data_IF_140363359707
#
_entry.id   IF_140363359707
#
_cell.length_a   1.000
_cell.length_b   1.000
_cell.length_c   1.000
_cell.angle_alpha   90.00
_cell.angle_beta   90.00
_cell.angle_gamma   90.00
#
_symmetry.space_group_name_H-M   'P 1'
#
loop_
_entity.id
_entity.type
_entity.pdbx_description
1 polymer ?
#
# COMPACT_ATOMS: atom_id res chain seq x y z
N UNK A 1 -10.17 -23.25 -27.37
CA UNK A 1 -9.89 -23.97 -25.88
C UNK A 1 -9.50 -23.11 -25.09
N UNK A 2 -10.27 -22.13 -24.40
CA UNK A 2 -10.11 -21.31 -23.23
C UNK A 2 -9.84 -22.31 -21.95
N UNK A 3 -9.13 -22.29 -21.46
CA UNK A 3 -9.28 -22.68 -19.75
C UNK A 3 -8.93 -21.26 -19.29
N UNK A 4 -10.57 -21.81 -18.78
CA UNK A 4 -10.60 -20.00 -17.67
C UNK A 4 -9.72 -20.05 -16.61
N UNK A 5 -8.91 -18.51 -16.24
CA UNK A 5 -8.01 -19.02 -14.78
C UNK A 5 -9.07 -19.39 -13.86
N UNK A 6 -8.32 -20.57 -13.03
CA UNK A 6 -8.76 -21.52 -12.38
C UNK A 6 -8.96 -20.34 -10.59
N UNK A 7 -10.52 -20.60 -10.24
CA UNK A 7 -10.39 -19.69 -9.30
C UNK A 7 -9.85 -19.85 -7.87
N UNK A 8 -8.86 -19.04 -7.43
CA UNK A 8 -8.16 -19.33 -6.75
C UNK A 8 -6.32 -19.11 -6.59
N UNK A 9 -6.14 -19.04 -8.39
CA UNK A 9 -4.81 -18.77 -9.25
C UNK A 9 -4.33 -17.45 -8.96
N UNK A 10 -4.70 -16.55 -8.46
CA UNK A 10 -4.45 -15.28 -8.26
C UNK A 10 -4.47 -14.67 -6.37
N UNK A 11 -4.85 -15.70 -5.27
CA UNK A 11 -4.60 -15.86 -4.40
C UNK A 11 -2.81 -16.14 -4.59
N UNK A 12 -2.23 -17.15 -4.86
CA UNK A 12 -1.06 -18.01 -4.77
C UNK A 12 -0.23 -16.74 -5.02
N UNK A 13 -0.50 -15.97 -5.44
CA UNK A 13 0.68 -14.86 -6.16
C UNK A 13 0.83 -13.71 -4.78
N UNK A 14 -0.13 -13.30 -3.90
CA UNK A 14 -0.15 -12.72 -2.84
C UNK A 14 -0.07 -13.37 -1.55
N UNK A 15 -0.01 -14.71 -1.90
CA UNK A 15 0.81 -15.62 -0.54
C UNK A 15 1.79 -15.69 -0.39
N UNK A 16 2.78 -16.19 -1.65
CA UNK A 16 4.37 -15.83 -1.89
C UNK A 16 4.23 -14.40 -1.48
N UNK A 17 3.96 -13.83 -1.68
CA UNK A 17 4.39 -12.48 -1.50
C UNK A 17 4.61 -12.04 -0.11
N UNK A 18 3.34 -12.25 0.88
CA UNK A 18 3.39 -12.84 2.31
C UNK A 18 4.31 -13.19 2.94
N UNK A 19 4.80 -14.50 2.25
CA UNK A 19 6.03 -15.59 2.63
C UNK A 19 7.12 -15.01 2.84
N UNK A 20 7.72 -13.95 1.51
CA UNK A 20 8.64 -13.26 1.31
C UNK A 20 8.88 -12.13 1.87
N UNK A 21 7.42 -11.71 2.58
CA UNK A 21 7.97 -10.61 3.46
C UNK A 21 8.11 -10.63 4.63
N UNK A 22 7.59 -12.34 5.45
CA UNK A 22 8.16 -12.79 6.38
C UNK A 22 9.56 -12.90 6.65
N UNK A 23 9.75 -13.85 5.63
CA UNK A 23 11.79 -13.95 6.20
C UNK A 23 12.54 -13.18 5.79
N UNK A 24 12.37 -12.16 5.02
CA UNK A 24 13.22 -10.69 5.06
C UNK A 24 12.80 -9.88 6.30
N UNK A 25 11.84 -10.27 6.99
CA UNK A 25 11.81 -8.98 8.17
C UNK A 25 12.20 -9.63 9.30
N UNK A 26 11.95 -11.40 9.28
CA UNK A 26 12.53 -11.79 10.28
C UNK A 26 14.00 -11.82 10.27
N UNK A 27 15.04 -11.94 9.18
CA UNK A 27 16.06 -11.75 9.68
C UNK A 27 16.64 -10.47 9.81
N UNK A 28 15.64 -9.14 9.67
CA UNK A 28 16.27 -7.79 9.82
C UNK A 28 16.10 -8.02 11.39
N UNK A 29 14.82 -8.62 12.01
CA UNK A 29 14.70 -9.08 13.56
C UNK A 29 15.81 -9.69 14.70
N UNK A 30 16.48 -11.01 13.56
CA UNK A 30 17.28 -11.32 14.24
C UNK A 30 18.69 -10.94 14.05
N UNK A 31 19.08 -10.56 12.97
CA UNK A 31 20.44 -9.75 12.72
C UNK A 31 20.66 -8.57 14.15
N UNK A 32 19.05 -7.53 14.41
CA UNK A 32 19.58 -6.89 15.48
C UNK A 32 19.15 -7.52 16.77
N UNK A 33 18.96 -8.77 17.05
CA UNK A 33 18.81 -9.57 18.07
C UNK A 33 20.11 -9.87 18.90
N UNK A 34 21.38 -9.70 18.24
CA UNK A 34 22.94 -9.85 18.48
C UNK A 34 23.33 -8.29 19.00
N UNK A 35 21.82 -7.31 18.85
CA UNK A 35 22.96 -5.88 19.47
C UNK A 35 21.13 -5.65 20.70
N UNK A 36 20.56 -5.90 20.58
CA UNK A 36 19.17 -5.76 21.40
C UNK A 36 19.63 -6.79 22.47
N UNK A 37 20.20 -6.39 23.77
CA UNK A 37 20.35 -7.09 24.69
C UNK A 37 18.67 -7.10 25.69
N UNK A 38 17.79 -8.23 24.98
CA UNK A 38 16.76 -8.38 25.95
C UNK A 38 15.24 -8.57 24.78
N UNK A 39 15.43 -8.78 23.78
CA UNK A 39 14.51 -9.06 22.94
C UNK A 39 13.50 -9.75 22.84
N UNK A 40 12.46 -10.37 23.22
CA UNK A 40 11.81 -11.46 23.91
C UNK A 40 11.75 -12.38 22.83
N UNK A 41 11.67 -13.81 23.77
CA UNK A 41 11.78 -15.10 22.45
C UNK A 41 10.23 -14.99 21.97
N UNK A 42 9.97 -15.17 20.87
CA UNK A 42 8.62 -15.57 20.27
C UNK A 42 8.07 -16.72 20.49
N UNK A 43 7.91 -17.45 21.70
CA UNK A 43 7.46 -18.43 22.11
C UNK A 43 5.75 -17.88 22.75
N UNK A 44 4.93 -19.28 21.80
CA UNK A 44 3.66 -19.25 22.00
C UNK A 44 2.73 -18.61 21.48
N UNK A 45 1.96 -19.66 20.86
CA UNK A 45 1.05 -18.55 20.11
C UNK A 45 -0.17 -18.19 21.01
N UNK A 46 -1.02 -17.33 20.99
CA UNK A 46 -2.39 -16.13 21.17
C UNK A 46 -2.19 -14.91 21.13
N UNK A 47 -3.05 -14.21 21.27
CA UNK A 47 -3.29 -12.72 20.70
C UNK A 47 -2.87 -12.60 22.61
N UNK A 48 -1.80 -11.79 23.01
CA UNK A 48 -2.08 -11.14 24.10
C UNK A 48 -1.88 -9.99 24.06
N UNK A 49 -2.67 -8.92 24.50
CA UNK A 49 -2.56 -7.39 24.08
C UNK A 49 -1.37 -6.68 24.97
N UNK A 50 -1.16 -7.27 25.99
CA UNK A 50 0.19 -6.54 26.56
C UNK A 50 1.58 -6.61 25.80
N UNK A 51 1.21 -8.03 25.52
CA UNK A 51 2.64 -8.18 24.86
C UNK A 51 2.82 -6.95 23.40
N UNK A 52 1.32 -7.35 22.87
CA UNK A 52 1.40 -5.88 21.38
C UNK A 52 1.53 -4.57 22.10
N UNK A 53 0.77 -3.87 22.78
CA UNK A 53 1.21 -2.26 23.39
C UNK A 53 2.40 -2.45 23.69
N UNK A 54 3.48 -3.58 24.57
CA UNK A 54 4.54 -3.55 24.70
C UNK A 54 5.61 -2.94 23.35
N UNK A 55 5.55 -3.81 22.44
CA UNK A 55 6.09 -4.22 21.26
C UNK A 55 5.44 -2.18 20.47
N UNK A 56 4.24 -1.85 20.74
CA UNK A 56 3.97 -0.70 19.97
C UNK A 56 5.03 0.33 20.82
N UNK A 57 5.02 0.13 22.12
CA UNK A 57 5.94 1.26 22.85
C UNK A 57 6.94 0.87 22.89
N UNK A 58 7.90 0.13 22.12
CA UNK A 58 9.57 -0.40 21.71
C UNK A 58 9.98 0.37 20.62
N UNK A 59 7.94 -0.28 19.63
CA UNK A 59 8.82 0.68 18.45
C UNK A 59 8.66 2.21 18.20
N UNK A 60 8.00 3.20 18.94
CA UNK A 60 8.01 4.10 19.38
C UNK A 60 9.08 5.29 20.04
N UNK A 61 9.87 3.99 21.59
CA UNK A 61 11.07 3.84 21.47
C UNK A 61 12.29 4.35 20.93
N UNK A 62 12.74 5.54 20.94
CA UNK A 62 13.60 5.99 19.81
C UNK A 62 15.28 5.72 20.79
N UNK A 63 15.02 5.11 21.54
CA UNK A 63 16.32 4.67 21.97
C UNK A 63 17.20 3.27 21.24
N UNK A 64 18.99 3.58 20.76
CA UNK A 64 19.56 2.51 19.92
C UNK A 64 19.71 2.60 18.69
N UNK A 65 18.99 4.06 18.35
CA UNK A 65 19.09 4.43 16.78
C UNK A 65 18.76 3.65 15.52
N UNK A 66 18.41 3.58 14.87
CA UNK A 66 17.65 3.90 13.35
C UNK A 66 17.77 2.27 13.19
N UNK A 67 19.00 1.58 13.25
CA UNK A 67 18.88 0.33 13.46
C UNK A 67 18.00 -0.66 14.16
N UNK A 68 17.87 -0.26 15.43
CA UNK A 68 16.70 -0.87 16.56
C UNK A 68 15.61 -0.35 16.14
N UNK A 69 15.38 0.57 15.98
CA UNK A 69 13.70 0.82 15.46
C UNK A 69 13.31 0.00 13.84
N UNK A 70 14.35 -0.28 13.15
CA UNK A 70 14.09 -0.95 12.28
C UNK A 70 13.54 -2.38 12.31
N UNK A 71 14.89 -2.91 13.58
CA UNK A 71 14.38 -4.09 14.14
C UNK A 71 12.86 -4.38 14.89
N UNK A 72 12.27 -3.47 15.39
CA UNK A 72 11.20 -3.29 16.43
C UNK A 72 10.24 -3.68 15.36
N UNK A 73 9.81 -2.11 14.45
CA UNK A 73 9.31 -1.84 13.22
C UNK A 73 9.12 -3.84 12.57
N UNK A 74 10.16 -4.07 12.04
CA UNK A 74 9.98 -5.48 11.40
C UNK A 74 10.02 -6.59 12.63
N UNK A 75 9.83 -6.57 13.69
CA UNK A 75 9.31 -7.39 14.91
C UNK A 75 7.86 -7.33 14.79
N UNK A 76 6.93 -6.40 15.11
CA UNK A 76 5.38 -5.78 14.72
C UNK A 76 5.18 -5.78 13.61
N UNK A 77 5.81 -5.73 12.55
CA UNK A 77 5.28 -6.41 11.61
C UNK A 77 5.00 -7.99 11.38
N UNK A 78 6.11 -8.21 11.83
CA UNK A 78 5.56 -10.42 11.80
C UNK A 78 4.67 -10.48 12.75
N UNK A 79 4.41 -9.81 13.67
CA UNK A 79 3.59 -10.68 14.51
C UNK A 79 2.20 -9.81 13.83
N UNK A 80 1.89 -8.65 13.64
CA UNK A 80 0.98 -8.61 12.56
C UNK A 80 0.37 -9.70 11.35
N UNK A 81 1.07 -9.88 11.16
CA UNK A 81 1.30 -11.02 9.84
C UNK A 81 0.66 -12.48 9.83
N UNK A 82 1.35 -12.69 11.35
CA UNK A 82 1.08 -14.30 11.42
C UNK A 82 -0.75 -14.07 12.36
N UNK A 83 -1.04 -12.96 12.26
CA UNK A 83 -2.47 -12.80 12.96
C UNK A 83 -3.92 -13.21 12.40
N UNK A 84 -4.96 -13.49 12.41
CA UNK A 84 -6.24 -13.94 12.32
C UNK A 84 -6.87 -12.79 11.75
N UNK A 85 -7.96 -12.79 11.16
CA UNK A 85 -8.91 -11.39 10.91
C UNK A 85 -9.19 -10.99 12.37
N UNK A 86 -9.71 -11.35 13.19
CA UNK A 86 -10.33 -10.97 14.80
C UNK A 86 -9.43 -10.56 15.43
N UNK A 87 -8.14 -10.55 15.25
CA UNK A 87 -7.29 -10.17 16.06
C UNK A 87 -6.31 -9.43 15.21
N UNK A 88 -5.88 -9.03 13.57
CA UNK A 88 -5.66 -8.03 13.91
C UNK A 88 -6.83 -6.87 13.16
N UNK A 89 -7.78 -6.83 13.40
CA UNK A 89 -9.10 -6.31 13.63
C UNK A 89 -8.78 -5.61 15.80
N UNK A 90 -8.34 -6.48 16.22
CA UNK A 90 -8.14 -6.12 17.94
C UNK A 90 -6.90 -5.38 17.74
N UNK A 91 -5.73 -5.92 16.63
CA UNK A 91 -4.33 -5.02 16.69
C UNK A 91 -4.79 -3.42 16.29
N UNK A 92 -5.35 -3.52 15.39
CA UNK A 92 -5.40 -1.89 14.72
C UNK A 92 -6.44 -1.59 15.95
N UNK A 93 -7.63 -1.83 16.42
CA UNK A 93 -8.26 -1.03 17.03
C UNK A 93 -7.37 -0.62 18.54
N UNK A 94 -6.25 -1.30 18.89
CA UNK A 94 -5.22 -1.05 20.02
C UNK A 94 -4.27 -0.06 19.38
N UNK A 95 -3.76 0.02 18.13
CA UNK A 95 -3.15 1.18 17.63
C UNK A 95 -3.76 2.30 17.74
N UNK A 96 -5.61 2.20 17.27
CA UNK A 96 -6.20 3.49 16.89
C UNK A 96 -6.40 4.36 18.34
N UNK A 97 -6.74 3.05 19.28
CA UNK A 97 -7.15 3.58 20.89
C UNK A 97 -6.13 4.71 21.80
N UNK A 98 -5.01 3.03 22.00
CA UNK A 98 -4.18 3.86 22.58
C UNK A 98 -3.03 4.61 22.30
N UNK A 99 -2.88 4.75 20.88
CA UNK A 99 -1.53 5.79 20.57
C UNK A 99 -1.70 6.66 19.60
N UNK A 100 -3.41 7.70 20.09
CA UNK A 100 -4.00 8.51 19.29
C UNK A 100 -3.20 9.30 20.15
N UNK A 101 -3.17 10.85 19.84
CA UNK A 101 -3.35 12.08 20.66
C UNK A 101 -3.62 12.10 22.34
N UNK A 102 -2.73 12.57 23.18
CA UNK A 102 -2.83 12.85 24.44
C UNK A 102 -3.62 14.10 24.66
N UNK A 103 -5.48 14.21 24.52
CA UNK A 103 -6.03 15.19 24.70
C UNK A 103 -5.85 16.01 25.82
N UNK A 104 -5.47 15.61 26.93
CA UNK A 104 -4.92 16.34 28.10
C UNK A 104 -3.68 17.44 27.76
N UNK A 105 -2.96 16.68 26.97
CA UNK A 105 -1.76 17.88 26.74
C UNK A 105 -1.75 18.57 25.15
N UNK A 106 -2.93 18.25 24.21
CA UNK A 106 -3.57 19.05 23.77
C UNK A 106 -4.37 20.39 24.15
N UNK A 107 -5.29 19.82 25.32
CA UNK A 107 -6.12 21.24 26.29
C UNK A 107 -4.82 22.42 26.95
N UNK A 108 -3.54 21.55 27.76
CA UNK A 108 -2.87 22.49 27.85
C UNK A 108 -1.79 22.91 27.03
N UNK A 109 -1.76 22.53 26.13
CA UNK A 109 -0.74 23.41 24.44
C UNK A 109 -1.89 24.35 23.87
N UNK A 110 -3.21 24.48 23.92
CA UNK A 110 -4.24 25.38 23.55
C UNK A 110 -4.64 26.46 24.75
N UNK A 111 -4.62 26.22 25.60
CA UNK A 111 -4.61 27.12 26.81
C UNK A 111 -3.27 28.16 27.14
N UNK A 112 -2.13 27.67 26.60
CA UNK A 112 -0.76 28.21 26.48
C UNK A 112 -0.77 28.86 25.12
N UNK A 113 -1.42 28.35 24.50
CA UNK A 113 -1.33 29.54 23.06
C UNK A 113 -2.04 30.09 23.07
N UNK A 114 -3.31 30.64 23.89
CA UNK A 114 -4.06 31.91 23.93
C UNK A 114 -3.62 33.30 24.39
N UNK A 115 -2.90 32.90 25.37
CA UNK A 115 -1.86 33.50 25.86
C UNK A 115 -0.26 33.83 25.92
N UNK A 116 0.20 33.39 25.02
CA UNK A 116 1.54 33.62 24.63
C UNK A 116 1.94 34.38 23.92
N UNK A 117 2.96 35.45 24.14
CA UNK A 117 3.38 36.04 23.35
C UNK A 117 4.62 35.73 22.28
N UNK A 118 4.81 34.47 22.77
CA UNK A 118 5.86 34.11 21.75
C UNK A 118 4.69 33.09 20.85
N UNK A 119 3.88 33.70 20.48
CA UNK A 119 2.66 32.60 19.86
C UNK A 119 3.01 31.57 18.65
N UNK A 120 4.18 31.85 17.55
CA UNK A 120 4.72 30.67 16.91
C UNK A 120 5.16 30.15 17.35
N UNK A 121 5.88 29.59 18.86
CA UNK A 121 6.80 28.69 19.05
C UNK A 121 5.72 27.97 19.89
N UNK A 122 4.27 28.49 20.48
CA UNK A 122 3.38 27.74 20.99
C UNK A 122 2.70 27.08 19.73
N UNK A 123 2.29 27.80 18.96
CA UNK A 123 1.51 26.83 17.64
C UNK A 123 2.62 25.99 16.94
N UNK A 124 4.12 25.99 16.90
CA UNK A 124 5.12 24.60 16.55
C UNK A 124 4.59 23.58 17.51
N UNK A 125 4.77 24.02 18.43
CA UNK A 125 4.36 22.95 20.58
C UNK A 125 3.04 22.39 20.10
N UNK A 126 1.95 23.23 19.84
CA UNK A 126 -0.03 22.55 19.22
C UNK A 126 0.33 21.58 18.13
N UNK A 127 0.90 21.87 16.88
CA UNK A 127 0.95 21.33 15.82
C UNK A 127 2.14 19.52 16.27
N UNK A 128 3.10 19.97 16.89
CA UNK A 128 3.81 18.74 17.87
C UNK A 128 2.89 17.72 18.58
N UNK A 129 2.21 18.40 19.46
CA UNK A 129 1.38 17.59 20.21
C UNK A 129 -0.11 17.19 19.56
N UNK A 130 -0.48 17.69 18.54
CA UNK A 130 -1.85 17.53 17.70
C UNK A 130 -1.18 16.15 16.62
N UNK A 131 0.35 15.79 16.54
CA UNK A 131 0.63 14.29 16.10
C UNK A 131 0.58 13.46 16.77
N UNK A 132 -0.19 12.08 16.53
CA UNK A 132 -0.45 11.02 17.38
C UNK A 132 0.93 9.54 17.50
N UNK A 133 1.06 9.47 18.20
CA UNK A 133 2.14 8.39 18.31
C UNK A 133 2.38 7.39 17.23
N UNK A 134 0.64 7.19 16.81
CA UNK A 134 0.72 5.87 15.70
C UNK A 134 1.32 5.98 14.65
N UNK A 135 1.11 7.79 13.97
CA UNK A 135 2.13 8.37 12.99
C UNK A 135 3.13 7.63 13.06
N UNK A 136 4.46 7.68 14.18
CA UNK A 136 5.57 7.49 14.08
C UNK A 136 5.78 6.08 13.95
N UNK A 137 4.72 5.49 14.58
CA UNK A 137 5.02 4.08 14.11
C UNK A 137 4.68 3.61 12.88
N UNK A 138 3.73 4.19 12.44
CA UNK A 138 3.85 3.86 10.95
C UNK A 138 4.76 4.26 9.97
N UNK A 139 5.75 5.30 10.35
CA UNK A 139 6.94 6.07 9.78
C UNK A 139 7.45 5.14 9.45
N UNK A 140 8.44 3.92 10.71
CA UNK A 140 9.26 3.64 11.05
C UNK A 140 8.91 1.89 9.59
N UNK A 141 8.02 1.47 9.46
CA UNK A 141 8.05 1.00 8.65
C UNK A 141 8.40 1.15 7.51
N UNK A 142 8.11 2.48 6.62
CA UNK A 142 8.89 3.08 5.36
C UNK A 142 10.14 2.82 5.30
N UNK A 143 11.18 2.23 6.03
CA UNK A 143 12.23 1.60 6.11
C UNK A 143 12.89 0.40 5.92
N UNK A 144 11.72 -0.79 5.74
CA UNK A 144 11.57 -2.07 6.12
C UNK A 144 11.22 -2.37 4.46
N UNK A 145 11.91 -3.23 4.00
CA UNK A 145 11.55 -3.76 2.47
C UNK A 145 10.57 -4.15 2.76
N UNK A 146 9.71 -3.65 1.31
CA UNK A 146 7.70 -3.92 1.36
C UNK A 146 7.30 -3.13 2.38
N UNK A 147 8.06 -2.57 3.33
CA UNK A 147 6.95 -1.88 4.25
C UNK A 147 6.12 -0.63 3.57
N UNK A 148 6.12 -0.23 2.79
CA UNK A 148 5.41 1.02 1.77
C UNK A 148 4.20 0.05 1.47
N UNK A 149 4.00 -1.10 0.60
CA UNK A 149 3.10 -2.19 0.31
C UNK A 149 2.23 -2.64 1.28
N UNK A 150 3.45 -2.96 2.94
CA UNK A 150 2.33 -3.02 3.95
C UNK A 150 1.67 -2.76 4.41
N UNK A 151 1.78 -1.17 4.38
CA UNK A 151 0.92 -0.17 4.98
C UNK A 151 -0.39 0.29 3.88
N UNK A 152 0.28 0.58 2.49
CA UNK A 152 -0.75 0.24 1.65
C UNK A 152 -2.27 -0.97 1.86
N UNK A 153 -1.84 -1.94 2.06
CA UNK A 153 -2.00 -3.07 2.30
C UNK A 153 -3.33 -2.80 3.46
N UNK A 154 -2.94 -2.37 4.67
CA UNK A 154 -3.27 -1.91 6.20
C UNK A 154 -4.76 -1.05 5.76
N UNK A 155 -4.03 -0.20 5.04
CA UNK A 155 -4.87 0.89 4.76
C UNK A 155 -5.81 0.24 4.10
N UNK A 156 -6.07 -0.87 3.02
CA UNK A 156 -7.22 -1.11 2.24
C UNK A 156 -7.93 -1.84 3.63
N UNK A 157 -7.52 -2.84 4.55
CA UNK A 157 -8.30 -3.00 5.30
C UNK A 157 -9.37 -2.17 6.48
N UNK A 158 -8.51 -1.26 6.85
CA UNK A 158 -8.72 -0.10 7.36
C UNK A 158 -10.19 0.70 6.81
N UNK A 159 -10.22 0.45 5.35
CA UNK A 159 -10.85 1.31 4.79
C UNK A 159 -12.46 0.59 4.99
N UNK A 160 -12.88 -0.30 5.09
CA UNK A 160 -13.77 -1.30 5.32
C UNK A 160 -14.03 -1.31 6.69
N UNK A 161 -13.14 -1.58 7.85
CA UNK A 161 -13.46 -1.43 9.27
C UNK A 161 -14.02 0.00 9.83
N UNK A 162 -13.44 0.84 9.16
CA UNK A 162 -13.29 2.00 9.65
C UNK A 162 -14.93 2.68 9.17
N UNK A 163 -15.86 1.87 8.40
CA UNK A 163 -17.13 2.44 8.13
C UNK A 163 -17.77 2.15 9.44
N UNK A 164 -17.59 1.24 10.49
CA UNK A 164 -18.29 0.37 11.56
C UNK A 164 -17.67 1.49 12.72
N UNK A 165 -16.36 1.75 12.27
CA UNK A 165 -15.76 1.91 13.93
C UNK A 165 -15.01 3.41 13.37
N UNK A 166 -15.28 4.50 14.20
CA UNK A 166 -14.82 6.07 14.43
C UNK A 166 -12.98 5.79 14.92
N UNK A 167 -12.80 5.11 15.24
CA UNK A 167 -11.63 5.22 16.50
C UNK A 167 -10.66 4.36 14.98
N UNK A 168 -11.10 3.65 14.17
CA UNK A 168 -10.42 3.08 13.14
C UNK A 168 -10.21 3.85 11.59
N UNK A 169 -11.48 4.56 11.62
CA UNK A 169 -11.68 5.81 10.54
C UNK A 169 -10.45 6.52 10.93
N UNK A 170 -10.28 7.29 12.33
CA UNK A 170 -9.44 8.40 12.63
C UNK A 170 -7.40 7.75 11.81
N UNK A 171 -7.24 6.41 12.58
CA UNK A 171 -6.17 5.47 11.91
C UNK A 171 -6.07 5.30 10.54
N UNK A 172 -7.33 5.25 9.57
CA UNK A 172 -7.26 5.43 8.76
C UNK A 172 -6.92 6.68 7.94
N UNK A 173 -7.65 7.88 8.55
CA UNK A 173 -7.11 9.57 7.84
C UNK A 173 -6.22 9.72 8.07
N UNK A 174 -5.03 9.56 9.27
CA UNK A 174 -3.80 9.23 9.16
C UNK A 174 -2.67 8.58 8.87
N UNK A 175 -3.24 7.57 7.85
CA UNK A 175 -2.30 6.31 7.09
C UNK A 175 -2.65 7.17 5.90
N UNK A 176 -4.06 7.71 5.61
CA UNK A 176 -4.10 8.22 3.83
C UNK A 176 -2.93 9.33 3.88
N UNK A 177 -3.34 10.38 4.62
CA UNK A 177 -2.57 11.67 4.99
C UNK A 177 -1.13 11.07 4.39
N UNK A 178 -0.46 10.00 5.34
CA UNK A 178 0.94 9.70 5.72
C UNK A 178 1.19 9.29 4.00
N UNK A 179 0.25 8.10 3.39
CA UNK A 179 0.61 7.70 1.89
C UNK A 179 0.36 9.04 1.36
N UNK A 180 -0.62 9.82 1.38
CA UNK A 180 -0.80 10.88 0.31
C UNK A 180 0.51 11.47 -0.06
N UNK A 181 1.35 11.77 1.00
CA UNK A 181 3.18 12.15 1.03
C UNK A 181 3.82 11.77 0.43
N UNK A 182 3.77 10.63 0.02
CA UNK A 182 4.65 9.01 -0.22
C UNK A 182 4.68 8.73 -1.60
N UNK A 183 2.95 9.46 -2.06
CA UNK A 183 2.38 8.74 -3.63
C UNK A 183 2.55 10.27 -4.32
N UNK A 184 3.41 11.33 -4.01
CA UNK A 184 3.18 12.25 -5.08
C UNK A 184 3.66 11.81 -5.93
N UNK A 185 3.07 12.46 -7.32
CA UNK A 185 2.99 12.27 -8.93
C UNK A 185 4.88 12.32 -9.26
N UNK A 186 5.86 13.05 -8.85
CA UNK A 186 6.76 13.12 -8.65
C UNK A 186 7.84 12.44 -8.34
N UNK A 187 7.39 11.18 -7.63
CA UNK A 187 7.68 9.82 -7.36
C UNK A 187 7.65 8.85 -8.26
N UNK A 188 6.60 9.06 -9.02
CA UNK A 188 5.96 8.04 -9.75
C UNK A 188 6.57 8.08 -10.80
N UNK A 189 6.92 6.34 -11.64
CA UNK A 189 7.70 6.14 -13.10
C UNK A 189 7.10 5.62 -13.25
N UNK A 190 6.53 6.13 -14.87
CA UNK A 190 5.76 5.71 -15.86
C UNK A 190 6.34 4.84 -16.48
N UNK A 191 6.00 3.54 -16.84
CA UNK A 191 6.61 2.23 -17.80
C UNK A 191 5.78 1.90 -18.83
N UNK A 192 6.44 1.61 -20.09
CA UNK A 192 5.65 0.65 -21.14
C UNK A 192 5.28 -0.88 -20.32
N UNK A 193 4.26 -1.37 -20.33
CA UNK A 193 4.23 -2.83 -20.38
C UNK A 193 3.93 -3.49 -21.39
N UNK A 194 4.69 -4.56 -21.87
CA UNK A 194 4.56 -5.41 -23.04
C UNK A 194 4.53 -6.69 -22.64
N UNK A 195 4.34 -7.73 -23.75
CA UNK A 195 4.47 -8.91 -23.52
C UNK A 195 5.80 -9.95 -23.08
N UNK A 196 6.70 -8.87 -23.55
CA UNK A 196 7.90 -9.48 -22.49
C UNK A 196 8.52 -8.78 -21.39
N UNK A 197 7.15 -8.74 -20.57
CA UNK A 197 7.29 -8.26 -19.02
C UNK A 197 7.09 -9.36 -18.11
N UNK A 198 7.70 -9.22 -16.93
CA UNK A 198 7.54 -10.44 -15.94
C UNK A 198 5.85 -11.33 -15.71
N UNK A 199 5.83 -12.30 -16.03
CA UNK A 199 5.15 -12.83 -15.66
C UNK A 199 4.39 -12.45 -14.37
N UNK A 200 5.33 -12.36 -13.45
CA UNK A 200 4.54 -12.02 -11.96
C UNK A 200 3.64 -10.59 -12.03
N UNK A 201 4.55 -9.84 -13.06
CA UNK A 201 3.70 -8.43 -13.13
C UNK A 201 2.22 -8.72 -14.37
N UNK A 202 2.31 -9.41 -15.37
CA UNK A 202 1.63 -9.76 -16.12
C UNK A 202 0.02 -10.23 -15.41
N UNK A 203 0.56 -11.23 -14.45
CA UNK A 203 -0.50 -11.86 -13.54
C UNK A 203 -1.43 -11.16 -12.54
N UNK A 204 -0.50 -9.88 -12.34
CA UNK A 204 -1.31 -8.58 -11.45
C UNK A 204 -2.08 -8.04 -12.23
N UNK A 205 -1.38 -7.57 -13.72
CA UNK A 205 -2.62 -6.47 -14.32
C UNK A 205 -3.91 -7.54 -14.73
N UNK A 206 -3.73 -8.95 -14.41
CA UNK A 206 -4.60 -9.80 -14.95
C UNK A 206 -5.57 -9.75 -13.79
N UNK A 207 -5.10 -9.92 -12.66
CA UNK A 207 -5.68 -9.34 -11.27
C UNK A 207 -6.75 -8.12 -10.68
N UNK A 208 -5.52 -6.70 -11.67
CA UNK A 208 -6.12 -5.93 -11.15
C UNK A 208 -6.83 -4.90 -11.99
N UNK A 209 -7.40 -5.81 -13.10
CA UNK A 209 -8.20 -5.01 -14.21
C UNK A 209 -9.98 -4.90 -13.56
N UNK A 210 -10.07 -3.52 -13.66
CA UNK A 210 -11.45 -3.22 -12.69
C UNK A 210 -12.63 -2.80 -13.50
N UNK A 211 -12.32 -2.71 -14.99
CA UNK A 211 -13.13 -1.55 -16.39
C UNK A 211 -13.65 -3.32 -17.22
N UNK A 212 -12.36 -4.52 -17.86
CA UNK A 212 -12.91 -5.02 -18.32
C UNK A 212 -12.09 -6.83 -18.08
N UNK A 213 -12.97 -7.38 -16.93
CA UNK A 213 -12.10 -8.58 -16.82
C UNK A 213 -11.03 -9.40 -17.72
N UNK A 214 -9.95 -9.74 -17.42
CA UNK A 214 -8.95 -10.46 -18.38
C UNK A 214 -9.30 -11.25 -18.26
N UNK A 215 -9.66 -12.35 -19.53
CA UNK A 215 -10.41 -13.73 -19.56
C UNK A 215 -9.24 -14.93 -18.60
N UNK A 216 -8.05 -14.24 -19.95
CA UNK A 216 -6.75 -15.13 -19.48
C UNK A 216 -5.58 -14.78 -20.52
N UNK A 217 -4.53 -15.64 -20.87
CA UNK A 217 -3.35 -15.63 -21.22
C UNK A 217 -3.21 -15.14 -22.47
N UNK A 218 -4.29 -15.85 -23.43
CA UNK A 218 -4.47 -15.39 -24.69
C UNK A 218 -5.22 -13.48 -24.97
N UNK A 219 -6.53 -13.08 -23.91
CA UNK A 219 -6.72 -12.22 -24.02
C UNK A 219 -5.96 -11.04 -23.64
N UNK A 220 -4.92 -11.44 -22.45
CA UNK A 220 -4.15 -10.30 -22.22
C UNK A 220 -2.78 -10.27 -23.44
N UNK A 221 -2.71 -11.48 -24.33
CA UNK A 221 -1.75 -10.94 -25.01
C UNK A 221 -2.17 -10.53 -26.25
N UNK A 222 -3.63 -10.80 -26.75
CA UNK A 222 -3.94 -9.41 -27.86
C UNK A 222 -4.25 -8.41 -27.23
N UNK A 223 -4.25 -8.00 -25.62
CA UNK A 223 -4.54 -6.50 -25.11
C UNK A 223 -2.46 -6.06 -25.24
N UNK A 224 -2.00 -6.66 -25.68
CA UNK A 224 -0.50 -6.05 -25.47
C UNK A 224 0.45 -6.24 -27.08
N UNK A 225 -0.86 -6.63 -27.67
CA UNK A 225 -0.25 -6.80 -28.95
C UNK A 225 0.22 -5.12 -29.99
N UNK A 226 0.67 -5.97 -31.29
CA UNK A 226 1.71 -4.28 -31.81
C UNK A 226 0.69 -3.32 -31.89
N UNK A 227 -0.83 -3.26 -32.47
CA UNK A 227 -1.59 -2.12 -32.44
C UNK A 227 -2.18 -1.60 -31.04
N UNK A 228 -1.70 -2.56 -29.62
CA UNK A 228 -2.02 -1.80 -28.15
C UNK A 228 -1.12 -1.14 -27.71
N UNK A 229 -1.33 -0.82 -26.26
CA UNK A 229 0.04 -0.08 -25.38
C UNK A 229 -0.65 -0.17 -24.33
N UNK A 230 0.05 -0.35 -23.84
CA UNK A 230 -0.42 -0.49 -21.74
C UNK A 230 0.59 -0.01 -21.04
N UNK A 231 0.30 1.01 -20.57
CA UNK A 231 1.60 2.27 -19.69
C UNK A 231 0.80 2.09 -17.99
N UNK A 232 1.73 1.77 -17.37
CA UNK A 232 1.42 1.54 -15.47
C UNK A 232 2.73 2.72 -14.94
N UNK A 233 2.13 2.82 -13.76
CA UNK A 233 2.71 3.82 -12.76
C UNK A 233 2.95 3.03 -11.76
N UNK A 234 4.60 3.38 -11.35
CA UNK A 234 5.14 2.53 -10.49
C UNK A 234 5.71 3.57 -9.28
N UNK A 235 5.63 3.26 -8.13
CA UNK A 235 6.64 3.78 -6.94
C UNK A 235 8.26 2.99 -6.55
N UNK A 236 8.91 3.76 -6.56
CA UNK A 236 10.21 3.51 -6.67
C UNK A 236 10.68 2.26 -5.13
N UNK A 237 9.47 2.36 -4.21
CA UNK A 237 9.21 1.68 -3.17
C UNK A 237 8.15 0.46 -3.37
N UNK A 238 7.56 0.00 -4.21
CA UNK A 238 6.48 -0.59 -4.58
C UNK A 238 7.03 -1.00 -6.15
N UNK A 239 7.88 -1.22 -6.76
CA UNK A 239 8.60 -1.18 -8.04
C UNK A 239 7.86 -2.20 -8.97
N UNK A 240 7.46 -3.68 -7.72
CA UNK A 240 6.98 -4.79 -8.92
C UNK A 240 5.11 -4.41 -8.36
N UNK A 241 4.70 -3.69 -8.05
CA UNK A 241 3.42 -3.07 -8.28
C UNK A 241 2.62 -2.09 -8.83
N UNK A 242 1.92 -2.48 -9.90
CA UNK A 242 1.35 -1.40 -10.63
C UNK A 242 0.24 -0.68 -10.10
N UNK A 243 0.83 0.76 -9.89
CA UNK A 243 -0.72 1.75 -9.05
C UNK A 243 -1.71 2.13 -9.92
N UNK A 244 -1.41 2.36 -11.11
CA UNK A 244 -2.54 2.84 -12.45
C UNK A 244 -1.80 1.98 -13.38
N UNK A 245 -2.72 1.25 -14.38
CA UNK A 245 -2.59 1.25 -15.45
C UNK A 245 -3.56 1.47 -16.96
N UNK A 246 -3.19 1.75 -17.99
CA UNK A 246 -3.85 2.91 -18.85
C UNK A 246 -3.19 1.80 -20.44
N UNK A 247 -4.92 0.95 -20.06
CA UNK A 247 -4.71 0.19 -21.77
C UNK A 247 -5.05 1.41 -23.45
N UNK A 248 -4.72 1.27 -24.20
CA UNK A 248 -4.54 2.17 -25.59
C UNK A 248 -4.63 1.45 -26.28
N UNK A 249 -5.43 1.76 -27.48
CA UNK A 249 -5.96 1.41 -28.64
C UNK A 249 -5.08 2.26 -29.79
N UNK A 250 -4.34 2.13 -30.64
CA UNK A 250 -3.89 2.97 -31.88
C UNK A 250 -4.81 2.39 -33.34
N UNK A 251 -5.35 3.31 -33.56
CA UNK A 251 -6.69 3.30 -34.96
C UNK A 251 -6.56 3.93 -35.79
N UNK A 252 -7.22 4.20 -36.53
CA UNK A 252 -7.48 5.02 -38.08
C UNK A 252 -8.82 5.22 -37.47
N UNK A 253 -9.00 6.47 -36.88
CA UNK A 253 -10.01 7.53 -36.63
C UNK A 253 -10.78 6.72 -35.09
N UNK A 254 -11.75 7.75 -34.63
CA UNK A 254 -12.53 6.97 -33.28
C UNK A 254 -13.17 5.80 -33.43
N UNK A 255 -13.13 5.03 -32.45
CA UNK A 255 -14.03 3.89 -32.09
C UNK A 255 -15.09 4.31 -31.55
N UNK A 256 -16.65 4.07 -31.95
CA UNK A 256 -18.13 4.49 -31.41
C UNK A 256 -18.42 3.33 -30.01
N UNK A 257 -17.53 1.89 -30.12
CA UNK A 257 -18.03 0.64 -29.74
C UNK A 257 -16.69 -0.20 -28.96
N UNK A 258 -16.77 -0.28 -27.70
CA UNK A 258 -15.84 -0.93 -26.92
C UNK A 258 -15.52 -2.34 -27.21
N UNK A 259 -16.32 -3.20 -27.76
CA UNK A 259 -16.38 -4.47 -28.25
C UNK A 259 -15.77 -4.61 -29.11
N UNK A 260 -15.48 -3.66 -29.92
CA UNK A 260 -14.66 -3.48 -31.51
C UNK A 260 -13.42 -3.42 -31.13
N UNK A 261 -13.31 -2.92 -29.89
CA UNK A 261 -11.26 -2.75 -29.35
C UNK A 261 -11.41 -3.79 -28.73
N UNK A 262 -12.12 -4.50 -28.14
CA UNK A 262 -11.78 -5.80 -27.20
C UNK A 262 -11.87 -7.03 -28.20
N UNK A 263 -12.36 -7.30 -29.26
CA UNK A 263 -12.23 -8.66 -30.18
C UNK A 263 -10.90 -8.98 -30.49
N UNK A 264 -10.64 -10.11 -30.06
CA UNK A 264 -9.49 -10.65 -30.37
C UNK A 264 -9.99 -11.16 -31.37
N UNK A 265 -10.37 -11.46 -32.37
CA UNK A 265 -10.55 -12.12 -34.34
C UNK A 265 -10.03 -10.63 -34.93
N UNK A 266 -10.32 -9.54 -34.48
CA UNK A 266 -9.60 -8.46 -35.32
C UNK A 266 -8.46 -8.42 -35.80
N UNK A 267 -8.37 -7.98 -37.12
CA UNK A 267 -6.68 -8.07 -37.30
C UNK A 267 -6.31 -7.11 -36.93
N UNK A 268 -4.81 -7.22 -36.44
CA UNK A 268 -3.84 -6.58 -35.93
C UNK A 268 -3.40 -5.55 -36.73
N UNK A 269 -3.45 -3.71 -36.76
CA UNK A 269 -3.21 -2.91 -37.48
C UNK A 269 -1.70 -2.52 -37.67
N UNK A 270 -1.20 -1.75 -38.47
CA UNK A 270 0.20 -1.24 -38.44
C UNK A 270 -0.27 -0.24 -36.89
N UNK A 271 0.80 0.20 -36.02
CA UNK A 271 0.83 1.15 -35.58
C UNK A 271 1.33 2.10 -36.21
N UNK A 272 2.07 2.42 -37.18
CA UNK A 272 2.63 3.51 -37.96
C UNK A 272 0.84 4.69 -39.05
N UNK A 273 0.78 3.38 -38.89
CA UNK A 273 -0.68 4.02 -39.82
C UNK A 273 -2.01 4.83 -38.92
N UNK A 274 -2.03 4.13 -37.88
CA UNK A 274 -2.35 4.94 -36.72
C UNK A 274 -2.85 6.64 -36.57
N UNK A 275 -3.56 7.00 -36.65
CA UNK A 275 -4.08 8.71 -36.50
C UNK A 275 -4.80 8.83 -35.26
N UNK A 276 -5.10 7.87 -34.43
CA UNK A 276 -5.99 7.82 -33.19
C UNK A 276 -5.22 7.13 -32.22
N UNK A 277 -5.55 7.34 -30.63
CA UNK A 277 -5.07 6.97 -29.88
C UNK A 277 -6.11 7.16 -28.33
N UNK A 278 -6.83 5.65 -28.57
CA UNK A 278 -7.78 5.06 -27.72
C UNK A 278 -7.86 5.31 -26.41
N UNK A 279 -7.91 6.21 -25.11
CA UNK A 279 -7.73 4.89 -23.78
C UNK A 279 -8.96 4.90 -23.61
N UNK A 280 -8.96 3.50 -23.64
CA UNK A 280 -10.31 2.35 -23.17
C UNK A 280 -10.22 1.58 -21.76
N UNK A 281 -9.39 1.40 -21.09
CA UNK A 281 -9.07 1.16 -19.72
C UNK A 281 -8.14 1.69 -18.80
N UNK A 282 -8.93 2.71 -17.58
CA UNK A 282 -7.49 2.83 -16.58
C UNK A 282 -8.13 2.34 -15.29
N UNK A 283 -7.56 1.65 -14.73
CA UNK A 283 -7.27 0.73 -13.67
C UNK A 283 -6.90 1.20 -12.91
N UNK A 284 -7.50 1.86 -11.32
CA UNK A 284 -6.23 1.45 -10.07
C UNK A 284 -6.43 -0.03 -9.76
N UNK A 285 -5.29 -0.23 -9.28
CA UNK A 285 -4.79 -1.65 -8.85
C UNK A 285 -4.95 -1.75 -7.25
N UNK A 286 -4.77 -0.46 -6.67
CA UNK A 286 -4.05 -0.36 -5.29
C UNK A 286 -5.32 -0.02 -4.27
N UNK A 287 -6.22 -0.81 -3.59
CA UNK A 287 -7.25 -0.33 -3.26
C UNK A 287 -6.98 0.25 -1.74
N UNK A 288 -6.26 0.38 -1.34
CA UNK A 288 -5.11 1.03 0.04
C UNK A 288 -4.94 2.30 -0.60
N UNK A 289 -4.71 2.90 -1.62
CA UNK A 289 -4.80 4.36 -1.74
C UNK A 289 -5.76 5.02 -2.84
N UNK A 290 -6.77 4.09 -2.28
CA UNK A 290 -8.19 5.20 -3.00
C UNK A 290 -8.63 5.99 -2.20
N UNK A 291 -8.61 7.35 -2.95
CA UNK A 291 -8.55 8.60 -2.55
C UNK A 291 -7.45 9.85 -2.59
N UNK A 292 -6.59 8.50 -2.75
CA UNK A 292 -5.20 9.70 -3.05
C UNK A 292 -4.99 10.03 -4.47
N UNK A 293 -5.06 11.62 -4.94
CA UNK A 293 -4.50 12.10 -5.84
C UNK A 293 -3.22 11.44 -6.41
N UNK A 294 -2.60 10.87 -7.73
CA UNK A 294 -1.38 10.97 -8.19
C UNK A 294 -1.40 12.45 -9.42
N UNK A 295 -1.58 13.36 -9.43
CA UNK A 295 -1.88 14.37 -10.04
C UNK A 295 -2.85 14.26 -10.68
N UNK A 296 -3.50 15.46 -11.35
CA UNK A 296 -4.51 15.84 -12.67
C UNK A 296 -3.62 16.25 -13.93
N UNK A 297 -3.91 15.22 -15.23
CA UNK A 297 -3.14 15.50 -16.11
C UNK A 297 -4.33 15.74 -17.31
#
# INVERSE_FOLDING_TARGET
>A
MTDPVPSGFFEGVFDRTLTNLRSAWREIAESARGVLAGAPRPDTSGYDTDRLRQQMLNCLDGRGGEVTARARAADLGRTYLLLDSDERGRFLQLLASEFDVDRDEIDRRCRALAGSDERAAAERALRAALEPPRITLLRRFNALPEGVKFLVDRRAELIDLGQRDLLLAGLEEDLKRLLANWFDIGFLELRRITWESSAALLEKLMAYEAVHEIRGWTDLKNRLEADRRCFAFFHPRMPDEPLIFVEVALMIGMSGDIHALLDEAAPITDPHLADTAIFYSISNCQHGLAGISFGDF
#
